data_IF_147015105044
#
_entry.id   IF_147015105044
#
_cell.length_a   1.000
_cell.length_b   1.000
_cell.length_c   1.000
_cell.angle_alpha   90.00
_cell.angle_beta   90.00
_cell.angle_gamma   90.00
#
_symmetry.space_group_name_H-M   'P 1'
#
loop_
_entity.id
_entity.type
_entity.pdbx_description
1 polymer ?
#
# COMPACT_ATOMS: atom_id res chain seq x y z
N UNK A 1 -0.88 24.98 8.18
CA UNK A 1 -2.26 24.40 7.16
C UNK A 1 -1.51 23.14 7.12
N UNK A 2 -2.49 21.74 7.51
CA UNK A 2 -1.74 20.44 7.58
C UNK A 2 -1.90 20.23 6.48
N UNK A 3 -0.35 19.26 5.62
CA UNK A 3 -0.60 19.25 4.33
C UNK A 3 -1.22 17.86 3.79
N UNK A 4 -2.43 18.16 2.93
CA UNK A 4 -3.55 17.44 2.36
C UNK A 4 -2.99 16.47 1.94
N UNK A 5 -2.57 15.69 2.72
CA UNK A 5 -1.94 13.74 1.68
C UNK A 5 -3.25 12.94 2.28
N UNK A 6 -4.58 13.01 2.32
CA UNK A 6 -5.69 12.23 2.58
C UNK A 6 -6.51 11.35 1.72
N UNK A 7 -6.34 12.17 0.32
CA UNK A 7 -7.14 11.42 -0.50
C UNK A 7 -6.85 10.73 -2.11
N UNK A 8 -5.09 11.05 -2.03
CA UNK A 8 -4.72 9.93 -3.37
C UNK A 8 -5.06 8.28 -2.88
N UNK A 9 -4.44 7.77 -2.23
CA UNK A 9 -5.11 6.22 -1.56
C UNK A 9 -6.34 6.13 -2.15
N UNK A 10 -7.64 6.54 -1.60
CA UNK A 10 -8.66 6.68 -1.46
C UNK A 10 -9.13 6.65 -3.00
N UNK A 11 -9.00 7.65 -3.89
CA UNK A 11 -9.54 7.99 -5.75
C UNK A 11 -9.14 7.08 -5.86
N UNK A 12 -7.67 6.19 -5.76
CA UNK A 12 -7.02 5.25 -6.54
C UNK A 12 -7.32 4.07 -6.21
N UNK A 13 -7.48 3.93 -5.54
CA UNK A 13 -7.75 2.36 -4.46
C UNK A 13 -8.09 1.38 -5.15
N UNK A 14 -9.15 1.63 -6.09
CA UNK A 14 -9.99 0.49 -6.85
C UNK A 14 -8.78 -0.26 -8.35
N UNK A 15 -7.79 1.03 -8.53
CA UNK A 15 -6.83 0.59 -9.32
C UNK A 15 -5.71 0.10 -8.94
N UNK A 16 -5.33 0.82 -7.82
CA UNK A 16 -4.45 0.32 -6.94
C UNK A 16 -4.26 -0.96 -6.45
N UNK A 17 -5.57 -1.71 -5.76
CA UNK A 17 -5.41 -2.90 -5.54
C UNK A 17 -5.10 -4.17 -6.20
N UNK A 18 -4.99 -3.84 -7.58
CA UNK A 18 -4.64 -4.99 -8.13
C UNK A 18 -3.09 -4.63 -8.75
N UNK A 19 -2.22 -3.94 -8.68
CA UNK A 19 -1.28 -3.68 -8.97
C UNK A 19 -0.37 -3.50 -7.25
N UNK A 20 -1.26 -3.84 -6.21
CA UNK A 20 -0.53 -4.42 -5.28
C UNK A 20 -0.85 -5.41 -4.97
N UNK A 21 -1.71 -6.51 -5.71
CA UNK A 21 -1.63 -7.64 -5.44
C UNK A 21 -0.53 -8.73 -6.33
N UNK A 22 -0.39 -7.68 -7.29
CA UNK A 22 0.60 -8.21 -8.30
C UNK A 22 2.15 -8.64 -7.56
N UNK A 23 2.39 -6.99 -6.98
CA UNK A 23 3.54 -7.21 -6.91
C UNK A 23 3.67 -8.19 -5.69
N UNK A 24 2.89 -8.10 -4.54
CA UNK A 24 2.78 -8.90 -3.19
C UNK A 24 1.63 -10.24 -3.31
N UNK A 25 1.86 -10.97 -3.91
CA UNK A 25 0.84 -12.19 -4.65
C UNK A 25 0.79 -12.88 -3.22
N UNK A 26 1.16 -12.26 -1.68
CA UNK A 26 0.66 -12.97 -0.59
C UNK A 26 -0.46 -12.34 -0.01
N UNK A 27 -0.56 -11.15 -0.44
CA UNK A 27 -2.15 -10.23 -0.19
C UNK A 27 -3.24 -10.93 -0.91
N UNK A 28 -3.96 -11.34 -0.01
CA UNK A 28 -5.71 -11.43 -0.98
C UNK A 28 -6.50 -10.20 -1.03
N UNK A 29 -7.19 -10.52 -1.38
CA UNK A 29 -8.23 -9.34 -1.80
C UNK A 29 -9.18 -9.17 0.11
N UNK A 30 -9.16 -9.90 0.40
CA UNK A 30 -9.76 -9.71 2.22
C UNK A 30 -8.61 -8.84 3.46
N UNK A 31 -7.19 -9.30 2.92
CA UNK A 31 -6.45 -7.99 3.56
C UNK A 31 -6.36 -6.54 2.87
N UNK A 32 -6.97 -6.66 1.76
CA UNK A 32 -6.74 -5.09 0.84
C UNK A 32 -8.45 -4.66 1.40
N UNK A 33 -9.70 -5.24 1.50
CA UNK A 33 -10.55 -5.05 2.37
C UNK A 33 -10.27 -4.57 3.66
N UNK A 34 -9.74 -4.72 4.29
CA UNK A 34 -9.40 -5.01 5.70
C UNK A 34 -8.59 -3.29 5.90
N UNK A 35 -7.69 -3.24 4.84
CA UNK A 35 -6.86 -1.97 5.03
C UNK A 35 -7.83 -1.00 5.02
N UNK A 36 -8.86 -0.91 4.38
CA UNK A 36 -9.75 -0.12 4.47
C UNK A 36 -9.40 1.59 3.82
N UNK A 37 -8.72 1.21 2.45
CA UNK A 37 -7.95 2.27 2.23
C UNK A 37 -7.24 3.34 3.22
N UNK A 38 -6.52 2.91 4.18
CA UNK A 38 -6.00 3.25 5.51
C UNK A 38 -4.42 2.98 4.97
N UNK A 39 -3.47 3.85 4.55
CA UNK A 39 -2.15 3.84 4.15
C UNK A 39 -1.28 2.99 5.12
N UNK A 40 -1.13 3.51 6.31
CA UNK A 40 -0.41 2.57 7.41
C UNK A 40 -1.00 1.57 7.61
N UNK A 41 -2.07 0.85 7.94
CA UNK A 41 -3.24 -0.11 7.52
C UNK A 41 -2.42 -1.55 6.73
N UNK A 42 -2.60 -0.98 5.22
CA UNK A 42 -1.83 -1.58 4.46
C UNK A 42 -0.05 -1.60 4.44
N UNK A 43 0.53 -1.04 4.70
CA UNK A 43 1.48 -0.72 4.77
C UNK A 43 1.97 -2.10 6.18
N UNK A 44 1.35 -1.83 7.50
CA UNK A 44 1.57 -2.93 7.97
C UNK A 44 1.34 -4.29 7.86
N UNK A 45 0.06 -4.76 7.00
CA UNK A 45 -0.47 -6.11 6.58
C UNK A 45 0.58 -6.60 5.11
N UNK A 46 1.21 -5.57 4.45
CA UNK A 46 2.25 -6.20 3.34
C UNK A 46 3.37 -6.06 4.23
N UNK A 47 3.32 -6.02 5.12
CA UNK A 47 4.86 -5.82 5.86
C UNK A 47 4.87 -7.56 7.27
N UNK A 48 3.46 -7.54 7.37
CA UNK A 48 3.07 -9.13 7.87
C UNK A 48 3.15 -10.63 6.82
N UNK A 49 2.78 -10.10 5.87
CA UNK A 49 2.48 -11.01 5.21
C UNK A 49 3.43 -11.38 4.33
N UNK A 50 4.72 -10.53 3.87
CA UNK A 50 5.39 -10.68 3.01
C UNK A 50 6.95 -10.56 3.88
N UNK A 51 6.66 -10.62 4.97
CA UNK A 51 7.70 -10.41 6.10
C UNK A 51 8.80 -11.27 6.29
N UNK A 52 10.10 -11.31 5.70
CA UNK A 52 11.23 -12.19 6.26
C UNK A 52 12.39 -11.20 7.05
N UNK A 53 13.31 -11.49 8.11
CA UNK A 53 14.25 -11.05 9.60
C UNK A 53 14.83 -9.41 9.67
N UNK A 54 14.24 -8.56 8.29
CA UNK A 54 14.63 -7.74 8.74
C UNK A 54 13.55 -5.98 8.55
N UNK A 55 13.09 -5.46 9.82
CA UNK A 55 11.98 -4.59 9.84
C UNK A 55 12.28 -3.52 8.85
N UNK A 56 13.57 -2.94 9.61
CA UNK A 56 13.12 -1.15 9.34
C UNK A 56 12.95 -1.15 7.57
N UNK A 57 13.94 -1.06 6.79
CA UNK A 57 14.22 -1.62 5.98
C UNK A 57 13.05 -2.00 4.90
N UNK A 58 12.13 -2.78 4.76
CA UNK A 58 11.26 -3.36 4.23
C UNK A 58 9.84 -1.66 4.56
N UNK A 59 9.68 -1.58 5.81
CA UNK A 59 8.55 -0.56 5.54
C UNK A 59 8.94 0.80 5.16
N UNK A 60 9.80 1.52 4.84
CA UNK A 60 10.02 2.25 3.49
C UNK A 60 10.17 1.89 2.29
N UNK A 61 10.53 0.67 1.89
CA UNK A 61 11.05 0.27 0.69
C UNK A 61 9.33 -0.18 -0.11
N UNK A 62 8.26 -0.39 1.04
CA UNK A 62 6.78 -0.65 0.62
C UNK A 62 6.12 0.53 0.72
N UNK A 63 6.55 1.87 1.34
CA UNK A 63 5.81 2.84 1.39
C UNK A 63 5.91 3.51 -0.19
N UNK A 64 7.07 3.60 -0.51
CA UNK A 64 8.09 3.68 -1.83
C UNK A 64 7.40 3.09 -2.69
N UNK A 65 7.11 2.08 -2.88
CA UNK A 65 6.91 1.17 -3.81
C UNK A 65 5.17 1.97 -4.12
N UNK A 66 4.09 2.03 -2.88
CA UNK A 66 2.75 2.25 -2.62
C UNK A 66 2.58 3.70 -3.65
N UNK A 67 3.85 4.35 -2.76
CA UNK A 67 4.18 5.89 -3.49
C UNK A 67 4.09 6.05 -4.95
N UNK A 68 4.90 4.93 -5.80
CA UNK A 68 5.23 4.55 -6.72
C UNK A 68 4.11 4.38 -7.86
N UNK A 69 3.12 3.55 -7.06
CA UNK A 69 1.99 3.18 -7.89
C UNK A 69 1.33 4.09 -8.41
N UNK A 70 0.58 4.78 -6.99
CA UNK A 70 -0.05 5.94 -7.33
C UNK A 70 0.59 7.20 -7.93
N UNK A 71 1.97 7.51 -7.91
CA UNK A 71 1.97 8.86 -8.52
C UNK A 71 1.56 8.04 -10.75
N UNK A 72 1.98 6.71 -10.97
CA UNK A 72 1.79 6.15 -12.10
C UNK A 72 0.02 6.07 -12.61
N UNK A 73 -1.00 5.83 -11.30
CA UNK A 73 -2.12 6.06 -11.85
C UNK A 73 -2.64 8.07 -11.98
N UNK A 74 -1.83 8.44 -11.51
CA UNK A 74 -2.02 9.91 -11.46
C UNK A 74 -1.16 10.82 -12.77
N UNK A 75 -0.57 9.74 -13.31
CA UNK A 75 -0.05 9.96 -14.86
C UNK A 75 -0.65 10.17 -16.09
#
# INVERSE_FOLDING_TARGET
>A
MTAHTPNRLESHWEKLKPLIQKEWSALNEADLDYADKRFDVLVHLIRERCGGRTEIIQEAAIREKINQFLRILES
#
